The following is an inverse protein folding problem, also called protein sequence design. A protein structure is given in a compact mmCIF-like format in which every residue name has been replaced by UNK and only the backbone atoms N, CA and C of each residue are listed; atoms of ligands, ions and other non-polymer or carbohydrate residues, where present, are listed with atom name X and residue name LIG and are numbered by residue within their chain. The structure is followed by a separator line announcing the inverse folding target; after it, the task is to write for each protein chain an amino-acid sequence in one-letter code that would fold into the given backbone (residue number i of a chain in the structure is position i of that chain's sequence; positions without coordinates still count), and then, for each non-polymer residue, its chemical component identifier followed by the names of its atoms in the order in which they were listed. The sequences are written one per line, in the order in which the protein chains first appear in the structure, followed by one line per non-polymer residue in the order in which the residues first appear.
data_IF_522525383403
#
_entry.id   IF_522525383403
#
_cell.length_a   1.000
_cell.length_b   1.000
_cell.length_c   1.000
_cell.angle_alpha   90.00
_cell.angle_beta   90.00
_cell.angle_gamma   90.00
#
_symmetry.space_group_name_H-M   'P 1'
#
loop_
_entity.id
_entity.type
_entity.pdbx_description
1 polymer ?
#
# COMPACT_ATOMS: atom_id res chain seq x y z
N UNK A 1 -31.16 2.63 -40.48
CA UNK A 1 -30.33 2.11 -39.89
C UNK A 1 -29.28 2.65 -39.09
N UNK A 2 -29.38 3.01 -37.83
CA UNK A 2 -28.27 4.13 -37.34
C UNK A 2 -28.05 2.88 -36.40
N UNK A 3 -26.30 2.85 -36.91
CA UNK A 3 -25.30 2.20 -35.73
C UNK A 3 -24.57 2.61 -34.65
N UNK A 4 -25.74 2.39 -33.54
CA UNK A 4 -25.09 2.43 -32.56
C UNK A 4 -23.57 2.31 -31.99
N UNK A 5 -22.95 3.50 -31.78
CA UNK A 5 -21.13 3.22 -31.37
C UNK A 5 -21.35 2.70 -30.47
N UNK A 6 -21.55 1.16 -29.97
CA UNK A 6 -20.82 0.72 -28.59
C UNK A 6 -19.42 1.56 -28.39
N UNK A 7 -19.17 2.58 -27.42
CA UNK A 7 -18.50 3.27 -26.73
C UNK A 7 -17.71 2.44 -26.08
N UNK A 8 -16.64 1.03 -26.72
CA UNK A 8 -16.14 0.22 -25.72
C UNK A 8 -15.87 0.82 -24.40
N UNK A 9 -15.81 0.79 -23.26
CA UNK A 9 -15.75 1.05 -22.28
C UNK A 9 -14.79 0.40 -21.92
N UNK A 10 -13.28 0.51 -22.54
CA UNK A 10 -12.02 -0.39 -22.23
C UNK A 10 -11.62 0.28 -20.98
N UNK A 11 -11.92 -0.33 -19.86
CA UNK A 11 -11.12 -0.35 -18.71
C UNK A 11 -10.09 0.57 -18.81
N UNK A 12 -9.76 1.78 -18.30
CA UNK A 12 -8.20 2.39 -18.33
C UNK A 12 -7.23 1.67 -17.29
N UNK A 13 -7.64 1.10 -16.45
CA UNK A 13 -7.06 0.32 -15.23
C UNK A 13 -7.50 -1.71 -15.18
N UNK A 14 -6.52 -2.12 -15.63
CA UNK A 14 -6.39 -3.42 -16.24
C UNK A 14 -6.50 -4.24 -14.50
N UNK A 15 -6.78 -3.90 -13.72
CA UNK A 15 -7.19 -4.19 -12.59
C UNK A 15 -7.72 -3.65 -11.97
N UNK A 16 -8.90 -3.87 -11.07
CA UNK A 16 -9.54 -3.29 -9.74
C UNK A 16 -8.77 -2.74 -8.62
N UNK A 17 -9.08 -1.24 -8.51
CA UNK A 17 -8.23 -0.59 -7.15
C UNK A 17 -8.12 -1.37 -6.45
N UNK A 18 -9.17 -2.19 -5.56
CA UNK A 18 -9.36 -2.91 -4.42
C UNK A 18 -8.61 -3.87 -4.32
N UNK A 19 -7.97 -4.27 -5.31
CA UNK A 19 -7.21 -5.76 -6.09
C UNK A 19 -5.57 -5.44 -5.66
N UNK A 20 -5.24 -3.77 -5.61
CA UNK A 20 -3.82 -3.54 -5.41
C UNK A 20 -4.19 -2.57 -4.03
N UNK A 21 -4.64 -2.59 -3.63
CA UNK A 21 -4.73 -1.97 -2.05
C UNK A 21 -4.89 -3.26 -1.52
N UNK A 22 -5.76 -4.43 -1.97
CA UNK A 22 -5.53 -5.36 -1.05
C UNK A 22 -3.87 -6.59 -0.78
N UNK A 23 -3.37 -6.09 -2.43
CA UNK A 23 -2.19 -6.69 -2.04
C UNK A 23 -1.48 -5.73 -1.20
N UNK A 24 -1.04 -4.28 -1.25
CA UNK A 24 -0.32 -3.43 -1.00
C UNK A 24 -0.62 -3.46 0.72
N UNK A 25 -1.63 -3.83 0.79
CA UNK A 25 -2.48 -4.01 2.13
C UNK A 25 -1.85 -5.64 3.14
N UNK A 26 -1.92 -6.46 2.06
CA UNK A 26 -1.02 -7.90 2.42
C UNK A 26 0.62 -7.75 2.79
N UNK A 27 0.99 -7.17 1.79
CA UNK A 27 2.24 -6.78 2.03
C UNK A 27 2.93 -6.34 3.26
N UNK A 28 1.67 -5.07 3.47
CA UNK A 28 2.05 -4.51 4.61
C UNK A 28 1.63 -5.24 6.49
N UNK A 29 0.81 -6.01 5.83
CA UNK A 29 0.25 -6.99 6.88
C UNK A 29 1.51 -8.47 7.29
N UNK A 30 2.00 -8.77 6.44
CA UNK A 30 3.20 -9.78 6.41
C UNK A 30 4.32 -9.10 7.08
N UNK A 31 4.76 -7.94 6.80
CA UNK A 31 5.99 -7.40 7.21
C UNK A 31 5.96 -7.06 8.71
N UNK A 32 4.22 -6.41 8.87
CA UNK A 32 4.21 -6.50 10.42
C UNK A 32 3.65 -7.37 11.19
N UNK A 33 3.48 -8.56 10.50
CA UNK A 33 3.35 -9.81 11.48
C UNK A 33 4.80 -10.39 11.42
N UNK A 34 5.61 -10.07 10.97
CA UNK A 34 7.36 -10.77 11.29
C UNK A 34 7.37 -9.97 12.41
N UNK A 35 7.30 -8.76 12.19
CA UNK A 35 7.79 -7.98 13.72
C UNK A 35 7.58 -8.64 14.93
N UNK A 36 5.70 -8.57 14.77
CA UNK A 36 5.09 -9.22 15.71
C UNK A 36 5.35 -10.17 16.90
N UNK A 37 5.83 -11.01 15.62
CA UNK A 37 6.43 -12.54 15.72
C UNK A 37 7.73 -12.55 16.16
N UNK A 38 8.43 -12.18 16.30
CA UNK A 38 9.52 -11.77 16.56
C UNK A 38 9.94 -10.73 17.79
N UNK A 39 8.89 -10.83 18.20
CA UNK A 39 8.68 -9.00 19.16
C UNK A 39 8.36 -9.92 20.77
N UNK A 40 8.97 -9.70 22.14
CA UNK A 40 9.07 -10.23 23.36
C UNK A 40 7.97 -8.71 24.18
N UNK A 41 6.78 -9.18 24.17
CA UNK A 41 6.27 -8.09 25.09
C UNK A 41 7.22 -7.49 26.08
N UNK A 42 7.53 -6.82 26.46
CA UNK A 42 8.07 -5.73 27.48
C UNK A 42 7.30 -5.40 28.63
N UNK A 43 7.74 -5.14 30.21
CA UNK A 43 6.86 -4.96 30.84
C UNK A 43 5.94 -3.79 30.52
N UNK A 44 6.55 -2.81 30.17
CA UNK A 44 6.14 -1.21 29.63
C UNK A 44 5.43 -0.70 29.34
N UNK A 45 4.94 -1.70 28.41
CA UNK A 45 3.97 -1.85 26.84
C UNK A 45 2.66 -2.38 27.32
N UNK A 46 1.88 -1.60 26.69
CA UNK A 46 0.20 -1.60 27.10
C UNK A 46 0.03 -3.05 26.46
N UNK A 47 -1.45 -3.61 27.36
CA UNK A 47 -1.66 -5.14 26.99
C UNK A 47 -2.25 -5.43 25.64
N UNK A 48 -2.67 -3.95 24.78
CA UNK A 48 -2.70 -4.47 23.68
C UNK A 48 -1.60 -3.49 22.61
N UNK A 49 -0.95 -3.50 22.66
CA UNK A 49 0.25 -3.12 21.73
C UNK A 49 0.43 -3.06 20.52
N UNK A 50 0.17 -4.71 20.30
CA UNK A 50 -0.12 -5.14 18.80
C UNK A 50 -1.04 -4.93 18.05
N UNK A 51 -1.86 -4.11 18.64
CA UNK A 51 -3.39 -3.75 17.51
C UNK A 51 -2.86 -2.05 17.04
N UNK A 52 -2.31 -1.14 17.32
CA UNK A 52 -1.41 -0.35 16.76
C UNK A 52 -0.71 -0.52 15.67
N UNK A 53 0.01 -1.15 15.90
CA UNK A 53 1.10 -1.77 14.53
C UNK A 53 0.03 -2.76 13.35
N UNK A 54 -1.00 -3.35 13.91
CA UNK A 54 -1.98 -4.60 12.99
C UNK A 54 -3.14 -3.76 11.95
N UNK A 55 -3.45 -2.47 12.44
CA UNK A 55 -4.40 -1.73 11.81
C UNK A 55 -2.98 -0.60 11.27
N UNK A 56 -2.44 0.10 11.36
CA UNK A 56 -2.03 1.32 10.97
C UNK A 56 -0.95 0.49 9.53
N UNK A 57 -0.25 -0.22 9.74
CA UNK A 57 0.71 -0.92 8.97
C UNK A 57 0.29 -1.77 7.53
N UNK A 58 -1.23 -2.52 8.05
CA UNK A 58 -1.86 -2.57 6.32
C UNK A 58 -2.38 -1.22 5.92
N UNK A 59 -2.60 -0.44 6.74
CA UNK A 59 -3.63 0.60 6.08
C UNK A 59 -2.08 1.36 5.29
N UNK A 60 -1.23 1.51 5.69
CA UNK A 60 0.03 2.49 4.92
C UNK A 60 0.20 1.41 3.41
N UNK A 61 0.42 0.11 3.96
CA UNK A 61 0.38 -0.58 2.87
C UNK A 61 -0.28 -0.46 1.74
N UNK A 62 -1.83 -0.80 2.27
CA UNK A 62 -3.01 -0.18 1.51
C UNK A 62 -3.03 1.19 0.40
N UNK A 63 -3.27 2.07 1.13
CA UNK A 63 -2.61 3.50 0.49
C UNK A 63 -1.33 3.41 -0.46
N UNK A 64 -0.14 2.97 -0.09
CA UNK A 64 0.51 2.62 -1.14
C UNK A 64 0.50 2.27 -2.34
N UNK A 65 -0.80 1.45 -1.94
CA UNK A 65 -0.79 0.18 -3.36
C UNK A 65 -1.99 0.98 -3.82
N UNK A 66 -2.89 1.78 -2.97
CA UNK A 66 -3.59 2.73 -3.96
C UNK A 66 -3.21 3.95 -4.58
N UNK A 67 -2.28 4.36 -4.16
CA UNK A 67 -1.20 5.58 -5.37
C UNK A 67 -0.27 5.02 -6.40
N UNK A 68 -0.37 3.43 -6.23
CA UNK A 68 0.67 3.14 -7.26
C UNK A 68 -0.74 2.67 -8.20
N UNK A 69 -1.69 2.30 -7.90
CA UNK A 69 -3.15 2.63 -8.75
C UNK A 69 -3.12 4.02 -9.93
N UNK A 70 -3.04 5.08 -8.61
CA UNK A 70 -3.67 6.30 -9.34
C UNK A 70 -2.57 6.86 -10.07
N UNK A 71 -1.27 6.70 -10.17
CA UNK A 71 0.36 6.46 -11.11
C UNK A 71 -0.19 5.84 -12.28
N UNK A 72 -0.85 5.26 -12.45
CA UNK A 72 -1.72 4.22 -13.60
C UNK A 72 -1.83 4.79 -14.64
N UNK A 73 -2.82 5.88 -14.22
CA UNK A 73 -3.18 7.21 -15.38
C UNK A 73 -1.90 7.48 -16.18
N UNK A 74 -1.14 8.17 -15.69
CA UNK A 74 0.57 8.49 -16.18
C UNK A 74 1.31 7.78 -16.71
N UNK A 75 1.19 6.45 -16.37
CA UNK A 75 1.81 5.38 -17.25
C UNK A 75 1.28 5.05 -18.42
N UNK A 76 -0.02 5.44 -18.80
CA UNK A 76 -1.00 5.16 -20.01
C UNK A 76 -0.24 6.35 -21.26
N UNK A 77 0.24 6.96 -20.62
CA UNK A 77 0.88 8.29 -21.75
C UNK A 77 2.23 7.90 -22.01
N UNK A 78 2.95 7.00 -21.91
CA UNK A 78 3.57 6.43 -22.74
C UNK A 78 5.30 6.32 -22.61
N UNK A 79 6.72 5.93 -23.15
CA UNK A 79 7.55 6.09 -23.16
C UNK A 79 8.04 6.36 -21.58
N UNK A 80 9.09 7.03 -21.42
CA UNK A 80 10.05 7.49 -20.36
C UNK A 80 9.47 7.53 -19.15
N UNK A 81 8.26 8.04 -18.76
CA UNK A 81 7.18 8.26 -18.31
C UNK A 81 6.89 6.85 -17.16
N UNK A 82 6.62 6.09 -17.80
CA UNK A 82 5.87 4.79 -17.22
C UNK A 82 7.42 4.16 -16.88
N UNK A 83 8.38 4.19 -16.64
CA UNK A 83 9.49 3.85 -15.81
C UNK A 83 9.84 4.87 -14.91
N UNK A 84 9.64 6.17 -15.08
CA UNK A 84 9.34 7.13 -13.66
C UNK A 84 8.44 6.85 -13.00
N UNK A 85 7.11 6.97 -13.43
CA UNK A 85 6.31 6.17 -12.59
C UNK A 85 6.58 5.08 -11.16
N UNK A 86 6.66 3.90 -12.51
CA UNK A 86 6.95 2.85 -11.22
C UNK A 86 7.78 2.99 -10.20
N UNK A 87 8.97 3.61 -10.81
CA UNK A 87 10.52 3.76 -9.42
C UNK A 87 9.54 4.78 -8.38
N UNK A 88 8.82 6.21 -8.83
CA UNK A 88 8.39 7.00 -7.74
C UNK A 88 7.34 6.04 -7.02
N UNK A 89 6.30 5.40 -7.44
CA UNK A 89 5.24 4.73 -6.76
C UNK A 89 6.23 3.51 -5.82
N UNK A 90 7.11 3.08 -6.58
CA UNK A 90 8.16 2.13 -5.10
C UNK A 90 8.53 2.66 -4.28
N UNK A 91 9.23 4.27 -4.78
CA UNK A 91 10.01 4.80 -3.79
C UNK A 91 8.73 5.32 -2.42
N UNK A 92 7.29 5.65 -3.08
CA UNK A 92 6.37 6.25 -2.50
C UNK A 92 5.79 5.02 -1.24
N UNK A 93 5.97 3.95 -2.04
CA UNK A 93 5.08 2.25 -0.85
C UNK A 93 6.27 2.21 0.02
N UNK A 94 7.61 2.63 -0.50
CA UNK A 94 8.49 1.98 0.82
C UNK A 94 8.91 3.22 1.82
N UNK A 95 8.54 4.16 1.55
CA UNK A 95 8.51 5.46 2.03
C UNK A 95 7.01 5.92 3.39
N UNK A 96 6.07 5.37 2.66
CA UNK A 96 4.79 5.07 3.40
C UNK A 96 4.41 3.64 4.41
N UNK A 97 5.09 2.97 3.80
CA UNK A 97 5.15 1.92 4.55
C UNK A 97 6.06 1.87 6.04
N UNK A 98 7.40 2.23 5.30
CA UNK A 98 7.87 2.94 6.79
C UNK A 98 7.78 3.82 7.78
N UNK A 99 6.57 4.54 6.94
CA UNK A 99 6.35 5.46 8.70
C UNK A 99 5.03 4.39 9.08
N UNK A 100 4.39 3.57 8.25
CA UNK A 100 3.79 3.48 8.85
C UNK A 100 3.93 2.08 10.02
N UNK A 101 5.00 1.29 9.92
CA UNK A 101 5.91 0.70 10.55
C UNK A 101 5.91 1.50 11.75
N UNK A 102 7.18 2.71 11.76
CA UNK A 102 7.16 3.54 12.63
C UNK A 102 6.24 3.94 13.48
N UNK A 103 5.45 4.51 12.93
CA UNK A 103 4.11 5.11 13.54
C UNK A 103 3.46 3.81 14.21
N UNK A 104 3.28 2.53 13.86
CA UNK A 104 2.30 1.50 14.08
C UNK A 104 2.86 0.73 15.49
N UNK A 105 4.72 1.02 15.94
CA UNK A 105 5.31 0.40 16.55
C UNK A 105 5.58 1.28 17.62
N UNK A 106 5.63 2.89 17.33
CA UNK A 106 5.59 3.98 18.55
C UNK A 106 5.20 3.79 19.60
N UNK A 107 6.38 3.84 20.81
CA UNK A 107 6.25 3.67 21.92
C UNK A 107 6.19 2.14 22.40
N UNK A 108 6.85 0.91 21.70
CA UNK A 108 7.11 0.17 21.69
C UNK A 108 8.34 -0.48 21.29
N UNK A 109 8.39 -1.19 20.04
CA UNK A 109 9.92 -1.34 19.51
C UNK A 109 10.46 -0.13 18.46
N UNK A 110 9.78 0.72 18.92
CA UNK A 110 10.26 2.22 18.21
C UNK A 110 10.07 3.55 19.05
N UNK A 111 10.89 4.17 19.31
CA UNK A 111 10.70 5.13 20.07
C UNK A 111 11.59 6.45 19.71
#
# INVERSE_FOLDING_TARGET
MTHQSEIHNQPVHPAPVGKRMLLGAGIGLLLISFFLIGATKAPEWPTYWWIRPLLVVPAAGALGGLFFYNMDHLRSQGGWRTGLANVLSLLVFIVVLWLGTVLGLAGTLWD
#
